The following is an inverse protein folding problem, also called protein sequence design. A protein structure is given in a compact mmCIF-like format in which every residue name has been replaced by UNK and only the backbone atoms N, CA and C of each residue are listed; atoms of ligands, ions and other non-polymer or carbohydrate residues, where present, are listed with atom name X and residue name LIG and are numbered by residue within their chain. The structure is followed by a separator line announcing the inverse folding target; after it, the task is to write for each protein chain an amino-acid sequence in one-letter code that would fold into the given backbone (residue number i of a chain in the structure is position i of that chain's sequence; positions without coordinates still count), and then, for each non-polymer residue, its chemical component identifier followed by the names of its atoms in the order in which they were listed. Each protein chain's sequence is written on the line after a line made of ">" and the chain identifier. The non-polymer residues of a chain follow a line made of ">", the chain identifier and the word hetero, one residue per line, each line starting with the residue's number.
data_IF_781849474276
#
_entry.id   IF_781849474276
#
_cell.length_a   1.000
_cell.length_b   1.000
_cell.length_c   1.000
_cell.angle_alpha   90.00
_cell.angle_beta   90.00
_cell.angle_gamma   90.00
#
_symmetry.space_group_name_H-M   'P 1'
#
loop_
_entity.id
_entity.type
_entity.pdbx_description
1 polymer ?
#
# COMPACT_ATOMS: atom_id res chain seq x y z
N UNK A 1 -9.24 6.59 -21.23
CA UNK A 1 -8.95 5.26 -20.34
C UNK A 1 -8.39 6.10 -19.51
N UNK A 2 -9.15 6.66 -18.17
CA UNK A 2 -8.32 6.94 -16.88
C UNK A 2 -6.78 6.68 -16.57
N UNK A 3 -6.94 4.99 -15.69
CA UNK A 3 -5.83 4.24 -15.48
C UNK A 3 -4.79 4.31 -16.38
N UNK A 4 -4.92 4.06 -17.76
CA UNK A 4 -3.41 4.38 -18.53
C UNK A 4 -2.82 5.39 -18.23
N UNK A 5 -3.76 6.58 -18.49
CA UNK A 5 -2.79 7.97 -18.20
C UNK A 5 -2.39 8.08 -16.81
N UNK A 6 -2.62 7.66 -15.90
CA UNK A 6 -2.61 7.92 -14.38
C UNK A 6 -1.18 6.62 -14.66
N UNK A 7 -1.34 5.02 -15.05
CA UNK A 7 0.05 4.80 -14.93
C UNK A 7 1.28 5.18 -15.93
N UNK A 8 0.61 6.19 -17.19
CA UNK A 8 1.57 6.32 -18.49
C UNK A 8 2.70 7.62 -17.43
N UNK A 9 1.51 8.83 -16.75
CA UNK A 9 2.12 9.59 -15.96
C UNK A 9 2.97 9.34 -14.90
N UNK A 10 2.57 8.45 -14.01
CA UNK A 10 3.09 7.98 -13.02
C UNK A 10 4.98 7.50 -13.28
N UNK A 11 5.53 8.37 -11.87
CA UNK A 11 7.01 8.45 -11.89
C UNK A 11 7.43 7.40 -11.11
N UNK A 12 8.39 6.43 -11.79
CA UNK A 12 8.76 5.15 -10.62
C UNK A 12 9.52 5.52 -9.95
N UNK A 13 9.32 4.93 -8.82
CA UNK A 13 10.57 5.17 -7.41
C UNK A 13 11.83 4.94 -7.84
N UNK A 14 11.50 3.28 -8.10
CA UNK A 14 12.85 2.68 -8.42
C UNK A 14 12.92 1.45 -9.45
N UNK A 15 13.67 0.89 -10.07
CA UNK A 15 14.04 0.30 -11.20
C UNK A 15 12.67 -0.95 -11.09
N UNK A 16 12.16 -1.92 -9.86
CA UNK A 16 11.21 -2.84 -10.16
C UNK A 16 10.04 -1.83 -10.52
N UNK A 17 9.59 -0.33 -9.93
CA UNK A 17 8.27 0.04 -10.50
C UNK A 17 8.33 0.25 -11.81
N UNK A 18 9.48 1.02 -12.73
CA UNK A 18 9.74 1.21 -13.86
C UNK A 18 9.84 -0.13 -14.62
N UNK A 19 10.02 -1.41 -14.56
CA UNK A 19 9.79 -2.33 -14.87
C UNK A 19 8.48 -3.28 -14.74
N UNK A 20 8.19 -2.77 -13.72
CA UNK A 20 6.22 -3.27 -13.91
C UNK A 20 5.34 -2.31 -14.11
N UNK A 21 5.22 -1.24 -14.12
CA UNK A 21 4.90 -0.25 -15.22
C UNK A 21 4.51 -0.42 -16.75
N UNK A 22 5.87 -0.84 -17.46
CA UNK A 22 5.97 -1.38 -18.44
C UNK A 22 5.31 -2.60 -18.90
N UNK A 23 5.20 -3.48 -17.64
CA UNK A 23 4.31 -4.73 -17.61
C UNK A 23 2.75 -4.36 -17.91
N UNK A 24 2.36 -3.40 -16.67
CA UNK A 24 0.65 -3.08 -17.11
C UNK A 24 0.45 -1.98 -18.24
N UNK A 25 1.57 -1.23 -18.46
CA UNK A 25 0.73 -0.59 -19.83
C UNK A 25 0.56 -1.07 -20.74
N UNK A 26 1.55 -2.53 -21.09
CA UNK A 26 1.35 -2.98 -22.16
C UNK A 26 0.10 -4.39 -21.82
N UNK A 27 -0.14 -5.14 -20.25
CA UNK A 27 -1.37 -5.61 -20.35
C UNK A 27 -2.89 -4.88 -20.59
N UNK A 28 -2.81 -3.42 -20.58
CA UNK A 28 -3.95 -2.06 -21.00
C UNK A 28 -3.74 -2.24 -22.30
N UNK A 29 -3.06 -2.62 -23.28
CA UNK A 29 -3.26 -2.15 -24.25
C UNK A 29 -3.48 -3.92 -25.04
N UNK A 30 -3.40 -4.58 -24.61
CA UNK A 30 -2.91 -6.13 -25.24
C UNK A 30 -3.71 -6.78 -25.03
N UNK A 31 -4.29 -6.65 -23.69
CA UNK A 31 -5.20 -7.83 -22.97
C UNK A 31 -6.67 -7.37 -22.38
N UNK A 32 -7.50 -7.47 -23.33
CA UNK A 32 -9.11 -6.73 -23.17
C UNK A 32 -9.92 -7.54 -21.63
N UNK A 33 -8.92 -8.63 -21.33
CA UNK A 33 -9.64 -9.22 -19.99
C UNK A 33 -8.30 -8.96 -18.88
N UNK A 34 -7.72 -7.96 -18.83
CA UNK A 34 -6.97 -7.55 -17.58
C UNK A 34 -7.55 -7.08 -16.20
N UNK A 35 -8.65 -6.65 -16.18
CA UNK A 35 -9.52 -6.36 -15.43
C UNK A 35 -10.56 -7.60 -14.79
N UNK A 36 -10.17 -8.84 -15.73
CA UNK A 36 -11.39 -10.12 -14.99
C UNK A 36 -10.10 -10.95 -14.37
N UNK A 37 -10.25 -11.89 -13.02
CA UNK A 37 -9.60 -12.72 -12.49
C UNK A 37 -9.09 -13.84 -13.28
N UNK A 38 -9.69 -14.35 -13.93
CA UNK A 38 -9.36 -15.19 -14.80
C UNK A 38 -8.38 -15.16 -15.87
N UNK A 39 -7.97 -13.94 -16.10
CA UNK A 39 -6.99 -13.60 -16.93
C UNK A 39 -5.43 -14.01 -16.06
N UNK A 40 -4.87 -14.99 -16.81
CA UNK A 40 -3.70 -15.19 -15.94
C UNK A 40 -2.66 -13.97 -15.75
N UNK A 41 -2.82 -12.59 -16.08
CA UNK A 41 -2.24 -11.64 -15.29
C UNK A 41 -3.44 -10.42 -15.54
N UNK A 42 -3.79 -10.01 -14.35
CA UNK A 42 -4.74 -9.11 -13.96
C UNK A 42 -4.79 -8.11 -13.40
N UNK A 43 -5.40 -7.04 -13.25
CA UNK A 43 -5.18 -6.19 -12.22
C UNK A 43 -5.68 -6.01 -10.76
N UNK A 44 -5.49 -5.74 -9.71
CA UNK A 44 -5.43 -5.73 -8.34
C UNK A 44 -5.67 -4.34 -7.84
N UNK A 45 -5.76 -3.76 -6.78
CA UNK A 45 -5.39 -2.38 -5.79
C UNK A 45 -5.33 -2.62 -4.33
N UNK A 46 -4.28 -1.97 -4.00
CA UNK A 46 -4.37 -1.99 -2.59
C UNK A 46 -4.23 -0.86 -2.21
N UNK A 47 -5.07 -0.73 -0.97
CA UNK A 47 -4.54 0.78 -0.21
C UNK A 47 -3.96 0.45 1.07
N UNK A 48 -2.46 1.87 0.62
CA UNK A 48 -1.42 1.77 1.84
C UNK A 48 -2.67 2.57 2.33
N UNK A 49 -3.18 2.41 3.98
CA UNK A 49 -3.88 3.09 4.62
C UNK A 49 -2.89 3.98 5.56
N UNK A 50 -3.17 5.43 5.97
CA UNK A 50 -2.29 6.10 6.89
C UNK A 50 -3.02 6.80 7.68
N UNK A 51 -3.11 7.20 8.47
CA UNK A 51 -3.70 7.98 10.02
C UNK A 51 -3.15 9.64 8.98
N UNK A 52 -3.46 10.53 9.72
CA UNK A 52 -3.26 11.90 9.46
C UNK A 52 -1.87 12.69 9.17
N UNK A 53 -1.28 12.21 10.24
CA UNK A 53 -0.08 12.01 10.90
C UNK A 53 1.25 11.18 10.25
N UNK A 54 0.50 10.20 9.09
CA UNK A 54 1.58 9.57 8.70
C UNK A 54 2.39 8.72 9.21
N UNK A 55 1.87 8.29 10.94
CA UNK A 55 2.87 7.28 11.84
C UNK A 55 2.22 5.79 12.12
N UNK A 56 0.76 5.83 11.32
CA UNK A 56 0.64 4.36 11.07
C UNK A 56 -0.16 4.03 10.03
N UNK A 57 -0.31 2.94 10.01
CA UNK A 57 -1.09 1.96 8.89
C UNK A 57 -2.14 0.92 9.03
N UNK A 58 -3.07 0.99 8.95
CA UNK A 58 -3.74 -0.56 9.00
C UNK A 58 -2.88 -1.85 8.25
N UNK A 59 -3.41 -2.51 8.79
CA UNK A 59 -3.48 -3.91 8.47
C UNK A 59 -4.28 -4.96 8.83
N UNK A 60 -4.31 -5.99 7.99
CA UNK A 60 -5.22 -7.06 7.92
C UNK A 60 -4.50 -8.50 8.38
N UNK A 61 -5.01 -9.37 9.34
CA UNK A 61 -4.80 -10.78 9.38
C UNK A 61 -5.66 -11.57 8.26
N UNK A 62 -4.57 -12.01 7.23
CA UNK A 62 -5.61 -12.49 6.23
C UNK A 62 -5.23 -14.16 6.13
N UNK A 63 -6.45 -14.76 6.42
CA UNK A 63 -6.57 -16.04 6.20
C UNK A 63 -5.98 -17.03 5.42
N UNK A 64 -6.50 -16.82 4.25
CA UNK A 64 -5.09 -17.88 3.71
C UNK A 64 -3.81 -17.63 3.43
N UNK A 65 -3.65 -16.34 3.47
CA UNK A 65 -1.98 -16.11 3.65
C UNK A 65 -1.59 -16.45 5.17
N UNK A 66 -2.22 -16.48 6.12
CA UNK A 66 -1.82 -16.45 7.74
C UNK A 66 -0.87 -15.45 7.76
N UNK A 67 -0.89 -14.68 7.79
CA UNK A 67 0.27 -13.61 7.72
C UNK A 67 -0.53 -11.88 7.54
N UNK A 68 -0.08 -11.23 8.11
CA UNK A 68 -0.38 -9.75 8.31
C UNK A 68 -0.34 -9.04 6.76
N UNK A 69 -1.22 -8.42 6.51
CA UNK A 69 -1.39 -7.82 4.89
C UNK A 69 -1.85 -6.97 4.84
N UNK A 70 -1.43 -5.62 4.04
CA UNK A 70 -2.27 -4.52 3.12
C UNK A 70 -3.75 -4.95 3.00
N UNK A 71 -4.63 -3.73 2.80
CA UNK A 71 -5.66 -4.09 2.23
C UNK A 71 -6.22 -4.26 0.77
N UNK A 72 -6.35 -4.45 -0.21
CA UNK A 72 -6.43 -5.17 -0.94
C UNK A 72 -7.25 -6.29 -1.82
N UNK A 73 -7.59 -5.60 -2.98
CA UNK A 73 -8.71 -6.76 -4.08
C UNK A 73 -8.41 -7.06 -5.34
N UNK A 74 -9.30 -7.92 -6.23
CA UNK A 74 -9.58 -7.57 -7.56
C UNK A 74 -10.10 -6.74 -7.99
N UNK A 75 -10.04 -6.08 -9.37
CA UNK A 75 -10.62 -5.72 -10.48
C UNK A 75 -11.88 -6.16 -10.58
N UNK A 76 -12.36 -7.01 -10.68
CA UNK A 76 -13.53 -7.84 -11.08
C UNK A 76 -14.34 -7.47 -12.13
N UNK A 77 -13.80 -6.46 -13.18
CA UNK A 77 -14.24 -5.99 -14.22
C UNK A 77 -14.68 -4.51 -14.10
N UNK A 78 -13.92 -4.04 -12.97
CA UNK A 78 -14.00 -2.60 -12.55
C UNK A 78 -12.79 -2.27 -12.98
N UNK A 79 -12.55 -1.13 -13.84
CA UNK A 79 -11.27 -0.69 -14.32
C UNK A 79 -11.44 1.09 -13.65
N UNK A 80 -12.14 1.59 -12.26
CA UNK A 80 -11.65 2.26 -11.69
C UNK A 80 -11.51 1.45 -10.21
N UNK A 81 -9.74 0.90 -10.34
CA UNK A 81 -9.53 0.76 -9.06
C UNK A 81 -9.30 1.67 -7.96
N UNK A 82 -9.60 2.87 -8.08
CA UNK A 82 -9.64 3.81 -6.81
C UNK A 82 -10.83 3.44 -5.97
N UNK A 83 -12.10 3.67 -6.38
CA UNK A 83 -13.35 3.23 -6.78
C UNK A 83 -13.20 0.92 -5.73
N UNK A 84 -12.72 0.74 -6.24
CA UNK A 84 -12.53 -0.91 -5.58
C UNK A 84 -11.43 -1.06 -4.42
N UNK A 85 -10.11 -0.11 -4.43
CA UNK A 85 -9.36 0.19 -3.11
C UNK A 85 -10.29 0.62 -1.75
N UNK A 86 -11.51 1.47 -2.19
CA UNK A 86 -12.13 2.07 -0.97
C UNK A 86 -13.16 1.11 -0.91
N UNK A 87 -13.44 0.46 -1.18
CA UNK A 87 -14.63 -0.84 -1.36
C UNK A 87 -13.66 -1.79 -0.47
N UNK A 88 -12.84 -2.15 -1.11
CA UNK A 88 -12.06 -3.40 -0.49
C UNK A 88 -11.55 -2.88 1.08
N UNK A 89 -11.16 -1.51 1.58
CA UNK A 89 -10.70 -1.22 2.54
C UNK A 89 -12.37 -0.91 3.38
N UNK A 90 -13.40 -1.19 2.91
CA UNK A 90 -15.14 -0.83 3.73
C UNK A 90 -14.93 -2.22 4.14
N UNK A 91 -15.16 -2.88 3.18
CA UNK A 91 -15.57 -4.80 3.36
C UNK A 91 -14.31 -5.05 4.45
N UNK A 92 -13.08 -5.32 4.44
CA UNK A 92 -12.47 -5.83 5.22
C UNK A 92 -12.09 -5.16 6.76
N UNK A 93 -12.03 -4.43 6.71
CA UNK A 93 -12.02 -3.28 7.66
C UNK A 93 -12.76 -2.31 8.75
N UNK A 94 -14.25 -2.57 7.95
CA UNK A 94 -15.32 -1.55 8.49
C UNK A 94 -15.14 0.03 7.98
N UNK A 95 -13.76 0.50 8.31
CA UNK A 95 -13.80 1.63 8.08
C UNK A 95 -14.69 2.41 6.45
N UNK A 96 -15.94 3.33 7.41
CA UNK A 96 -16.64 3.91 6.62
C UNK A 96 -16.19 5.84 5.72
N UNK A 97 -15.66 5.97 6.28
CA UNK A 97 -15.13 7.77 6.19
C UNK A 97 -13.36 7.16 5.87
N UNK A 98 -13.36 7.08 4.40
CA UNK A 98 -11.79 7.27 4.05
C UNK A 98 -11.56 7.64 2.69
N UNK A 99 -10.30 8.76 2.57
CA UNK A 99 -10.06 9.48 1.36
C UNK A 99 -8.61 9.03 0.79
N UNK A 100 -8.95 8.85 -0.50
CA UNK A 100 -7.26 8.58 -1.47
C UNK A 100 -6.67 10.37 -1.37
N UNK A 101 -5.49 10.24 -1.30
CA UNK A 101 -4.79 11.53 -0.58
C UNK A 101 -3.17 11.21 -2.21
N UNK A 102 -3.41 12.11 -2.72
CA UNK A 102 -2.30 12.45 -3.79
C UNK A 102 -0.91 12.52 -2.72
N UNK A 103 0.33 11.39 -3.06
CA UNK A 103 1.44 11.94 -2.24
C UNK A 103 1.69 12.85 -2.18
N UNK A 104 1.41 13.84 -3.18
CA UNK A 104 1.68 15.52 -3.16
C UNK A 104 1.02 16.55 -2.50
N UNK A 105 0.12 16.03 -2.06
CA UNK A 105 -1.40 16.37 -0.77
C UNK A 105 -0.82 16.39 0.73
N UNK A 106 0.06 15.28 0.62
CA UNK A 106 1.07 15.09 2.16
C UNK A 106 1.82 15.81 2.32
N UNK A 107 2.74 16.58 1.21
CA UNK A 107 3.72 17.16 0.89
C UNK A 107 3.32 18.50 1.69
N UNK A 108 2.17 19.09 0.64
CA UNK A 108 2.00 20.89 1.21
C UNK A 108 0.90 21.04 2.37
N UNK A 109 0.69 20.10 2.93
CA UNK A 109 0.04 20.10 4.21
C UNK A 109 0.80 20.93 5.57
N UNK A 110 0.55 21.91 6.13
CA UNK A 110 1.26 22.26 7.53
C UNK A 110 1.40 21.41 8.46
N UNK A 111 2.36 21.07 8.84
CA UNK A 111 2.74 20.08 10.25
C UNK A 111 1.69 20.92 11.36
N UNK A 112 0.81 19.74 11.37
CA UNK A 112 -0.04 20.24 12.57
C UNK A 112 1.08 19.52 13.49
N UNK A 113 1.25 20.86 14.43
CA UNK A 113 1.87 20.78 15.83
C UNK A 113 1.01 20.38 16.59
N UNK A 114 0.76 19.45 17.68
CA UNK A 114 -0.12 18.75 18.64
C UNK A 114 -0.21 20.09 19.52
N UNK A 115 -1.33 20.50 19.94
CA UNK A 115 -1.63 21.37 20.84
C UNK A 115 -0.54 20.86 22.08
N UNK A 116 0.05 21.58 22.60
CA UNK A 116 1.41 21.11 23.11
C UNK A 116 0.73 21.51 24.87
N UNK A 117 -0.07 21.09 25.16
CA UNK A 117 -0.20 20.54 26.19
C UNK A 117 0.19 20.36 27.73
N UNK A 118 1.13 21.32 28.03
CA UNK A 118 2.17 21.29 29.37
C UNK A 118 1.78 20.18 30.14
N UNK A 119 2.39 18.75 29.78
CA UNK A 119 2.84 17.65 30.62
C UNK A 119 3.92 16.85 29.79
N UNK A 120 4.56 16.43 29.16
CA UNK A 120 5.73 15.29 29.32
C UNK A 120 7.21 16.17 28.58
N UNK A 121 7.81 16.53 29.82
CA UNK A 121 9.41 16.66 29.69
C UNK A 121 9.81 15.72 30.64
N UNK A 122 9.81 14.34 29.99
CA UNK A 122 10.64 12.98 30.35
C UNK A 122 10.75 12.28 29.21
N UNK A 123 11.07 12.02 28.14
CA UNK A 123 11.52 10.68 27.49
C UNK A 123 12.37 10.86 26.33
N UNK A 124 12.54 12.29 25.75
CA UNK A 124 13.60 12.46 24.82
C UNK A 124 14.85 11.58 24.57
N UNK A 125 15.33 11.25 25.34
CA UNK A 125 16.64 10.67 25.64
C UNK A 125 16.45 9.17 25.29
N UNK A 126 15.42 8.30 25.37
CA UNK A 126 15.48 6.97 25.03
C UNK A 126 15.09 6.50 23.80
N UNK A 127 14.74 7.23 22.95
CA UNK A 127 14.50 6.77 21.48
C UNK A 127 15.67 7.15 20.50
N UNK A 128 16.63 8.07 21.14
CA UNK A 128 18.25 7.99 20.08
C UNK A 128 18.56 6.62 19.81
N UNK A 129 18.53 5.71 20.99
CA UNK A 129 19.63 4.09 21.03
C UNK A 129 18.78 3.52 20.55
N UNK A 130 17.43 3.02 20.38
CA UNK A 130 17.10 1.68 19.35
C UNK A 130 17.36 2.11 17.76
N UNK A 131 16.84 2.94 17.21
CA UNK A 131 17.37 3.76 15.88
C UNK A 131 18.77 2.90 15.71
N UNK A 132 19.79 2.77 16.01
CA UNK A 132 21.33 2.55 15.84
C UNK A 132 21.35 0.66 15.36
N UNK A 133 19.65 0.15 15.59
CA UNK A 133 19.77 -1.41 15.38
C UNK A 133 19.21 -2.04 14.50
N UNK A 134 18.58 -0.80 13.43
CA UNK A 134 17.79 -1.04 12.04
C UNK A 134 19.31 -1.51 10.67
N UNK A 135 18.65 -2.65 10.51
CA UNK A 135 19.39 -3.13 9.57
C UNK A 135 19.59 -2.50 8.06
N UNK A 136 20.95 -1.55 7.82
CA UNK A 136 20.66 -1.04 6.83
C UNK A 136 20.28 -1.17 5.81
N UNK A 137 19.14 -0.06 5.19
CA UNK A 137 18.46 -0.08 3.86
C UNK A 137 19.57 -0.14 2.60
N UNK A 138 19.32 -1.85 1.54
CA UNK A 138 20.27 -1.27 1.17
C UNK A 138 20.57 -0.45 0.30
N UNK A 139 21.68 0.02 -0.21
CA UNK A 139 21.99 1.46 -1.02
C UNK A 139 21.40 1.33 -2.28
N UNK A 140 20.22 0.87 -3.05
CA UNK A 140 19.87 1.07 -3.90
C UNK A 140 18.58 2.42 -4.37
N UNK A 141 18.41 2.80 -3.30
CA UNK A 141 17.35 4.10 -3.27
C UNK A 141 18.55 5.88 -3.90
N UNK A 142 19.56 5.15 -4.60
CA UNK A 142 19.98 6.67 -4.68
C UNK A 142 19.29 7.32 -5.93
N UNK A 143 18.38 7.33 -6.29
CA UNK A 143 18.33 8.29 -7.48
C UNK A 143 16.26 7.49 -8.03
N UNK A 144 15.85 7.57 -6.46
CA UNK A 144 14.03 7.85 -5.86
C UNK A 144 13.58 9.25 -6.57
N UNK A 145 13.19 9.59 -8.01
CA UNK A 145 12.20 10.51 -8.10
C UNK A 145 11.23 10.56 -7.30
N UNK A 146 10.72 12.00 -7.16
CA UNK A 146 9.53 12.45 -6.42
C UNK A 146 8.34 12.33 -6.75
N UNK A 147 7.67 11.58 -6.53
CA UNK A 147 5.90 11.11 -7.52
C UNK A 147 5.63 12.36 -8.40
N UNK A 148 4.71 12.12 -9.09
CA UNK A 148 4.28 12.80 -10.25
C UNK A 148 3.23 13.69 -9.10
N UNK A 149 3.05 14.70 -9.60
CA UNK A 149 2.24 16.02 -8.82
C UNK A 149 1.03 15.57 -9.37
N UNK A 150 0.64 15.32 -10.20
CA UNK A 150 -0.37 14.58 -10.99
C UNK A 150 -1.06 13.14 -11.08
N UNK A 151 0.02 12.35 -10.56
CA UNK A 151 -0.64 10.61 -10.46
C UNK A 151 -1.37 10.53 -9.39
N UNK A 152 -3.04 9.96 -8.94
CA UNK A 152 -3.35 9.53 -7.52
C UNK A 152 -2.36 8.02 -7.46
N UNK A 153 -1.46 7.95 -8.06
CA UNK A 153 -0.93 6.48 -7.85
C UNK A 153 -0.14 6.87 -6.48
N UNK A 154 0.09 5.87 -5.78
CA UNK A 154 1.13 6.17 -5.09
C UNK A 154 2.48 5.02 -5.40
N UNK A 155 1.91 3.50 -5.73
CA UNK A 155 3.22 2.75 -6.04
C UNK A 155 2.57 1.61 -6.96
N UNK A 156 3.35 0.80 -7.62
CA UNK A 156 2.76 -0.20 -8.99
C UNK A 156 3.67 -1.13 -8.16
N UNK A 157 3.05 -2.27 -8.22
CA UNK A 157 3.27 -4.00 -8.24
C UNK A 157 3.15 -4.75 -9.06
N UNK A 158 4.00 -5.94 -9.65
CA UNK A 158 3.97 -6.54 -10.43
C UNK A 158 4.00 -8.41 -9.34
N UNK A 159 2.92 -8.75 -8.80
CA UNK A 159 2.96 -9.93 -7.94
C UNK A 159 2.65 -10.95 -8.72
N UNK A 160 3.37 -12.14 -8.08
CA UNK A 160 3.43 -13.58 -8.33
C UNK A 160 2.38 -13.95 -7.23
N UNK A 161 1.42 -14.94 -7.54
CA UNK A 161 0.37 -15.47 -6.84
C UNK A 161 0.82 -17.12 -7.63
N UNK A 162 0.99 -18.03 -6.50
CA UNK A 162 1.31 -19.30 -6.46
C UNK A 162 0.30 -20.08 -6.70
N UNK A 163 0.34 -20.85 -7.65
CA UNK A 163 -1.12 -22.21 -7.73
C UNK A 163 -1.05 -22.77 -6.53
N UNK A 164 -2.71 -22.34 -6.34
CA UNK A 164 -3.29 -22.74 -4.75
C UNK A 164 -4.51 -23.26 -4.55
N UNK A 165 -5.53 -24.13 -3.89
CA UNK A 165 -6.62 -24.31 -3.78
C UNK A 165 -7.59 -23.24 -2.96
N UNK A 166 -8.74 -22.87 -3.40
CA UNK A 166 -9.75 -22.14 -3.08
C UNK A 166 -10.92 -22.66 -3.94
N UNK A 167 -12.15 -23.17 -2.52
CA UNK A 167 -13.45 -23.37 -3.07
C UNK A 167 -13.28 -25.21 -3.32
N UNK A 168 -12.10 -25.88 -3.13
CA UNK A 168 -12.01 -27.22 -3.56
C UNK A 168 -11.82 -27.32 -5.42
N UNK A 169 -11.23 -26.21 -5.97
CA UNK A 169 -10.90 -25.83 -6.91
C UNK A 169 -9.40 -25.52 -7.23
N UNK A 170 -8.83 -26.30 -7.70
CA UNK A 170 -7.09 -25.45 -8.12
C UNK A 170 -7.05 -23.91 -8.91
N UNK A 171 -6.64 -23.47 -8.51
CA UNK A 171 -6.18 -21.85 -9.00
C UNK A 171 -4.83 -21.69 -9.67
N UNK A 172 -4.30 -21.98 -10.85
CA UNK A 172 -3.32 -21.77 -11.58
C UNK A 172 -2.38 -20.72 -11.57
N UNK A 173 -0.77 -20.70 -10.98
CA UNK A 173 0.00 -19.42 -10.48
C UNK A 173 -0.41 -18.45 -11.60
N UNK A 174 -0.60 -17.10 -11.56
CA UNK A 174 -0.37 -15.83 -12.39
C UNK A 174 -0.29 -14.81 -11.73
N UNK A 175 -0.30 -13.64 -12.66
CA UNK A 175 0.18 -12.04 -12.03
C UNK A 175 -0.70 -10.82 -11.49
N UNK A 176 -0.63 -10.92 -10.36
CA UNK A 176 -1.46 -9.46 -10.20
C UNK A 176 -0.48 -8.20 -10.42
N UNK A 177 -1.49 -7.19 -11.06
CA UNK A 177 -0.79 -5.82 -11.98
C UNK A 177 -2.03 -5.16 -10.36
N UNK A 178 -0.58 -5.17 -9.13
CA UNK A 178 -1.41 -4.41 -8.29
C UNK A 178 -0.67 -2.54 -8.73
N UNK A 179 -2.08 -1.62 -8.13
CA UNK A 179 -2.29 -0.64 -8.12
C UNK A 179 -2.37 0.06 -6.73
N UNK A 180 -1.08 0.74 -6.14
CA UNK A 180 -1.59 1.04 -4.73
C UNK A 180 -2.08 2.43 -4.44
N UNK A 181 -2.64 2.61 -3.56
CA UNK A 181 -3.40 3.98 -3.80
C UNK A 181 -3.01 4.35 -2.54
N UNK A 182 -2.71 5.28 -1.70
CA UNK A 182 -2.90 6.47 -0.69
C UNK A 182 -3.93 6.49 -0.10
N UNK A 183 -4.13 5.84 1.32
CA UNK A 183 -5.47 6.41 1.74
C UNK A 183 -5.27 6.73 2.94
N UNK A 184 -5.97 7.95 3.11
CA UNK A 184 -6.08 8.63 4.58
C UNK A 184 -7.37 8.16 5.16
N UNK A 185 -7.41 8.02 6.60
CA UNK A 185 -8.46 7.30 7.79
C UNK A 185 -8.39 8.34 8.80
N UNK A 186 -8.89 8.62 9.62
CA UNK A 186 -9.09 8.81 10.41
C UNK A 186 -8.82 7.41 11.82
N UNK A 187 -8.17 7.62 12.73
CA UNK A 187 -7.84 6.82 13.62
C UNK A 187 -8.82 6.87 14.60
N UNK A 188 -9.72 7.25 14.80
CA UNK A 188 -11.04 7.02 15.71
C UNK A 188 -12.13 6.02 15.26
N UNK A 189 -12.15 6.16 13.91
CA UNK A 189 -12.84 5.05 13.02
C UNK A 189 -12.80 3.74 13.56
N UNK A 190 -13.99 3.13 14.08
CA UNK A 190 -14.35 1.75 14.53
C UNK A 190 -13.70 0.73 13.43
N UNK A 191 -12.54 -0.25 13.69
CA UNK A 191 -12.11 -1.71 12.49
C UNK A 191 -13.05 -2.75 13.16
N UNK A 192 -13.36 -3.20 12.34
CA UNK A 192 -13.99 -4.74 12.65
C UNK A 192 -13.03 -5.64 11.17
N UNK A 193 -13.54 -6.71 11.98
CA UNK A 193 -13.11 -8.24 11.16
C UNK A 193 -14.10 -8.14 10.14
N UNK A 194 -13.89 -9.00 8.99
CA UNK A 194 -14.59 -9.55 8.06
C UNK A 194 -13.74 -11.18 8.09
N UNK A 195 -14.74 -12.17 8.86
CA UNK A 195 -14.45 -13.34 9.23
C UNK A 195 -14.27 -14.12 8.38
N UNK A 196 -14.40 -14.42 6.91
CA UNK A 196 -14.29 -14.93 5.83
C UNK A 196 -13.33 -14.55 4.93
N UNK A 197 -13.07 -13.29 5.70
CA UNK A 197 -11.53 -13.04 4.81
C UNK A 197 -10.02 -12.66 5.67
N UNK A 198 -10.80 -12.16 6.80
CA UNK A 198 -9.25 -11.58 7.82
C UNK A 198 -9.92 -12.21 9.18
N UNK A 199 -8.80 -12.59 9.96
CA UNK A 199 -9.60 -12.91 11.53
C UNK A 199 -8.37 -11.72 12.37
N UNK A 200 -8.07 -10.74 12.29
CA UNK A 200 -7.70 -9.51 12.65
C UNK A 200 -7.21 -8.07 11.96
N UNK A 201 -7.41 -7.03 12.75
CA UNK A 201 -7.63 -6.24 11.73
C UNK A 201 -7.15 -4.95 12.73
N UNK A 202 -5.97 -4.26 12.83
CA UNK A 202 -5.53 -3.30 13.67
C UNK A 202 -4.76 -2.31 13.06
N UNK A 203 -4.53 -0.54 13.60
CA UNK A 203 -3.68 0.14 13.34
C UNK A 203 -2.23 -0.35 14.01
N UNK A 204 -1.34 -0.38 12.92
CA UNK A 204 0.16 -0.84 13.08
C UNK A 204 1.04 0.24 13.05
N UNK A 205 2.05 0.79 13.85
CA UNK A 205 3.17 1.64 14.00
C UNK A 205 3.85 1.43 12.54
N UNK A 206 4.39 2.67 11.72
CA UNK A 206 5.27 2.22 10.48
C UNK A 206 6.53 1.70 11.21
N UNK A 207 6.80 1.76 12.00
CA UNK A 207 8.31 1.03 12.13
C UNK A 207 8.37 -0.24 12.30
N UNK A 208 7.06 -1.00 12.77
CA UNK A 208 6.33 -2.18 13.02
C UNK A 208 6.11 -3.20 11.66
N UNK A 209 5.77 -2.45 10.75
CA UNK A 209 5.51 -3.26 9.87
C UNK A 209 6.18 -4.04 9.13
N UNK A 210 7.09 -3.90 8.91
CA UNK A 210 8.67 -4.94 8.26
C UNK A 210 8.53 -6.03 8.99
N UNK A 211 8.07 -5.75 10.23
CA UNK A 211 8.01 -7.27 11.38
C UNK A 211 6.49 -7.80 11.07
N UNK A 212 6.08 -7.55 10.68
CA UNK A 212 4.13 -7.92 10.63
C UNK A 212 4.02 -9.00 9.93
N UNK A 213 4.52 -8.67 8.49
CA UNK A 213 4.54 -10.01 7.72
C UNK A 213 5.65 -10.77 7.41
N UNK A 214 5.41 -12.18 6.99
CA UNK A 214 5.98 -13.65 7.12
C UNK A 214 6.30 -13.99 6.05
N UNK A 215 5.90 -12.71 4.61
CA UNK A 215 6.30 -13.12 3.54
C UNK A 215 7.36 -12.32 2.88
N UNK A 216 8.84 -12.62 2.95
CA UNK A 216 10.11 -12.02 2.47
C UNK A 216 9.73 -10.92 1.51
N UNK A 217 9.46 -11.66 0.27
CA UNK A 217 9.48 -10.60 -0.34
C UNK A 217 8.72 -9.60 -0.50
N UNK A 218 7.36 -9.68 0.47
CA UNK A 218 6.81 -8.34 0.32
C UNK A 218 7.16 -8.10 1.26
N UNK A 219 7.56 -8.16 2.35
CA UNK A 219 8.34 -7.33 3.78
C UNK A 219 9.19 -6.02 3.23
N UNK A 220 10.91 -7.04 2.41
CA UNK A 220 11.47 -6.69 1.44
C UNK A 220 11.87 -5.74 0.85
N UNK A 221 11.06 -5.78 0.48
CA UNK A 221 10.73 -5.15 -1.71
C UNK A 221 9.28 -4.45 -1.53
N UNK A 222 8.15 -4.84 -1.18
CA UNK A 222 7.21 -3.69 -1.07
C UNK A 222 7.23 -3.49 -0.04
N UNK A 223 6.96 -3.49 1.48
CA UNK A 223 6.45 -2.75 2.19
C UNK A 223 7.92 -1.70 2.35
N UNK A 224 8.73 -2.33 2.40
CA UNK A 224 10.59 -1.46 2.61
C UNK A 224 10.20 -0.09 1.49
N UNK A 225 9.46 -0.38 0.21
CA UNK A 225 9.82 0.43 -0.60
C UNK A 225 8.61 1.66 0.09
N UNK A 226 7.06 0.97 0.26
CA UNK A 226 6.20 2.00 0.84
C UNK A 226 6.52 3.00 1.90
N UNK A 227 7.41 2.19 2.72
CA UNK A 227 7.77 3.14 4.01
C UNK A 227 9.03 4.21 3.07
N UNK A 228 9.75 3.92 2.53
CA UNK A 228 10.73 4.75 1.94
C UNK A 228 9.94 6.15 1.06
N UNK A 229 9.02 5.40 0.49
CA UNK A 229 8.50 6.68 -0.16
C UNK A 229 7.54 7.40 0.68
N UNK A 230 7.09 7.12 1.89
CA UNK A 230 6.56 8.33 2.94
C UNK A 230 7.23 8.64 3.93
N UNK A 231 8.67 8.33 4.38
CA UNK A 231 9.65 9.03 4.35
C UNK A 231 10.13 10.19 3.45
N UNK A 232 10.26 10.26 2.15
CA UNK A 232 10.37 11.18 1.37
C UNK A 232 9.43 12.05 1.69
N UNK A 233 7.93 11.36 1.26
CA UNK A 233 7.13 12.65 1.67
C UNK A 233 7.28 13.31 3.05
N UNK A 234 7.48 12.82 3.74
CA UNK A 234 7.94 13.59 4.98
C UNK A 234 8.82 14.37 5.34
N UNK A 235 9.69 14.59 4.38
CA UNK A 235 11.34 15.16 4.40
C UNK A 235 10.95 16.26 4.10
N UNK A 236 9.79 16.09 2.56
CA UNK A 236 9.25 17.02 1.50
C UNK A 236 8.69 18.19 2.26
N UNK A 237 7.78 17.88 3.68
CA UNK A 237 6.92 18.57 3.93
C UNK A 237 8.09 19.99 4.99
#
# INVERSE_FOLDING_TARGET
>A
MALYQDIASYHPFNEQEAADRHVMLRALKTNRFCFDRKSQAHFTCSAWVVNPEITQTIMVFHNIYNSWSWIGGHADGCSDLAAVALRELREETGVEYARIVSPWECVDRPSRRPNADKKAKASANEISNEMASAKEIPNEVVNASAPSPTSPLFSLEVLTVDGHEKNNRYISSHLHLNVTYLVEVDPSEALRVKPDENSGVKWVSLNQVLNMSDEPWIRERIYAKLLAKLNLLKHLR
#
